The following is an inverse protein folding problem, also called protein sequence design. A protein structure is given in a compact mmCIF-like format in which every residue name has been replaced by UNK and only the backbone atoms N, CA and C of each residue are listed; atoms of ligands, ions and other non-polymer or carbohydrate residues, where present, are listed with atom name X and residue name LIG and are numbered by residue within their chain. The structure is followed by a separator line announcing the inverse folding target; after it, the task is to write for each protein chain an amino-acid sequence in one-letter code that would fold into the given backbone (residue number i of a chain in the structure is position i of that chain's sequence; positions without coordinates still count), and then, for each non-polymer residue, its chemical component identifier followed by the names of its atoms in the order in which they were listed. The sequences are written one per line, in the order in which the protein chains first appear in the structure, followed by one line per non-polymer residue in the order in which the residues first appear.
data_IF_433534016249
#
_entry.id   IF_433534016249
#
_cell.length_a   1.000
_cell.length_b   1.000
_cell.length_c   1.000
_cell.angle_alpha   90.00
_cell.angle_beta   90.00
_cell.angle_gamma   90.00
#
_symmetry.space_group_name_H-M   'P 1'
#
loop_
_entity.id
_entity.type
_entity.pdbx_description
1 polymer ?
#
# COMPACT_ATOMS: atom_id res chain seq x y z
N UNK A 1 7.92 -5.75 6.47
CA UNK A 1 9.41 -5.51 5.63
C UNK A 1 9.55 -3.67 5.81
N UNK A 2 10.25 -3.04 6.46
CA UNK A 2 10.24 -1.50 6.04
C UNK A 2 11.49 -1.48 5.06
N UNK A 3 11.13 -0.31 4.40
CA UNK A 3 12.43 0.32 3.36
C UNK A 3 12.57 1.24 4.06
N UNK A 4 13.95 1.34 3.94
CA UNK A 4 14.64 2.29 4.45
C UNK A 4 14.60 3.76 3.85
N UNK A 5 14.57 4.90 4.18
CA UNK A 5 14.02 5.87 3.48
C UNK A 5 15.36 6.89 3.79
N UNK A 6 14.90 8.16 4.42
CA UNK A 6 16.25 9.51 4.62
C UNK A 6 17.05 8.98 5.61
N UNK A 7 18.45 9.10 5.80
CA UNK A 7 19.17 9.37 6.19
C UNK A 7 19.83 10.51 6.97
N UNK A 8 19.81 10.93 8.23
CA UNK A 8 20.58 12.48 8.82
C UNK A 8 21.33 11.71 9.91
N UNK A 9 22.26 12.58 10.35
CA UNK A 9 23.26 12.21 11.31
C UNK A 9 23.11 13.46 12.21
N UNK A 10 23.67 13.00 13.31
CA UNK A 10 23.22 13.71 14.62
C UNK A 10 24.40 14.19 15.92
N UNK A 11 24.80 15.25 16.87
CA UNK A 11 25.56 14.88 17.62
C UNK A 11 27.08 15.40 17.38
N UNK A 12 27.20 16.15 15.95
CA UNK A 12 28.85 16.30 15.00
C UNK A 12 29.45 16.59 16.43
N UNK A 13 29.81 16.18 17.30
CA UNK A 13 31.19 16.43 18.79
C UNK A 13 32.12 15.13 18.62
N UNK A 14 33.45 15.26 18.92
CA UNK A 14 33.58 14.28 19.47
C UNK A 14 33.56 13.74 20.75
N UNK A 15 33.31 12.46 20.74
CA UNK A 15 33.11 11.66 22.18
C UNK A 15 34.12 12.18 23.04
N UNK A 16 34.17 13.09 24.23
CA UNK A 16 34.31 13.73 25.47
C UNK A 16 33.80 14.02 26.29
N UNK A 17 34.32 13.72 27.43
CA UNK A 17 33.95 14.18 28.84
C UNK A 17 34.50 16.00 29.44
N UNK A 18 35.60 15.94 28.48
CA UNK A 18 36.15 17.40 29.14
C UNK A 18 35.42 18.56 28.87
N UNK A 19 35.15 19.14 29.76
CA UNK A 19 34.23 20.63 29.73
C UNK A 19 34.94 21.59 28.57
N UNK A 20 36.03 21.79 28.32
CA UNK A 20 36.53 22.74 27.16
C UNK A 20 36.18 22.01 25.94
N UNK A 21 36.20 20.59 25.55
CA UNK A 21 35.33 20.32 24.54
C UNK A 21 33.87 20.31 24.13
N UNK A 22 33.71 20.13 25.09
CA UNK A 22 31.76 20.76 25.19
C UNK A 22 31.49 22.08 25.28
N UNK A 23 32.49 22.88 25.83
CA UNK A 23 32.00 24.40 25.53
C UNK A 23 31.78 24.73 24.08
N UNK A 24 33.13 23.97 23.20
CA UNK A 24 33.28 24.26 21.96
C UNK A 24 32.33 23.48 20.89
N UNK A 25 31.41 23.11 21.66
CA UNK A 25 30.20 22.48 20.95
C UNK A 25 30.05 22.92 19.70
N UNK A 26 29.48 24.22 19.05
CA UNK A 26 29.05 25.40 18.16
C UNK A 26 30.13 25.16 17.30
N UNK A 27 31.09 25.07 17.57
CA UNK A 27 32.68 25.23 16.43
C UNK A 27 32.38 23.43 15.75
N UNK A 28 32.72 22.78 16.67
CA UNK A 28 32.50 20.83 16.38
C UNK A 28 31.03 21.21 15.66
N UNK A 29 30.09 21.31 15.67
CA UNK A 29 28.87 21.36 15.12
C UNK A 29 28.96 21.77 13.79
N UNK A 30 29.52 23.28 13.55
CA UNK A 30 30.06 23.76 12.30
C UNK A 30 31.09 22.88 11.59
N UNK A 31 32.12 22.56 12.04
CA UNK A 31 33.11 21.77 11.68
C UNK A 31 33.15 20.28 11.32
N UNK A 32 31.64 19.30 11.63
CA UNK A 32 31.54 17.74 12.02
C UNK A 32 30.45 18.18 10.67
N UNK A 33 30.22 19.30 10.42
CA UNK A 33 28.96 19.35 8.94
C UNK A 33 29.79 19.40 7.74
N UNK A 34 30.94 19.65 8.25
CA UNK A 34 32.20 19.93 6.74
C UNK A 34 33.27 18.83 6.80
N UNK A 35 33.56 18.21 8.06
CA UNK A 35 34.45 17.12 8.15
C UNK A 35 33.29 15.71 8.90
N UNK A 36 32.80 15.17 7.86
CA UNK A 36 32.54 13.69 7.31
C UNK A 36 31.77 12.84 8.92
N UNK A 37 30.98 11.77 8.66
CA UNK A 37 30.37 11.12 9.75
C UNK A 37 30.93 10.77 11.02
N UNK A 38 32.40 10.65 11.01
CA UNK A 38 33.40 10.30 12.32
C UNK A 38 33.12 10.74 13.44
N UNK A 39 32.36 11.69 13.33
CA UNK A 39 31.93 12.52 14.93
C UNK A 39 30.38 12.78 14.82
N UNK A 40 30.08 12.07 14.01
CA UNK A 40 28.04 11.56 14.20
C UNK A 40 27.67 10.69 15.20
N UNK A 41 27.27 10.88 16.66
CA UNK A 41 27.23 10.16 17.80
C UNK A 41 26.18 9.54 17.40
N UNK A 42 25.28 9.90 16.68
CA UNK A 42 23.85 8.86 16.44
C UNK A 42 23.42 9.72 14.69
N UNK A 43 23.20 7.61 14.12
CA UNK A 43 22.68 8.14 12.97
C UNK A 43 21.33 7.86 13.03
N UNK A 44 20.79 8.48 12.39
CA UNK A 44 18.94 8.36 11.98
C UNK A 44 18.51 7.71 10.70
N UNK A 45 17.76 6.56 10.97
CA UNK A 45 17.27 6.03 9.55
C UNK A 45 15.65 6.39 9.66
N UNK A 46 15.23 6.76 8.83
CA UNK A 46 13.68 6.82 8.48
C UNK A 46 13.42 5.94 7.83
N UNK A 47 12.38 5.05 8.58
CA UNK A 47 12.09 3.39 8.22
C UNK A 47 10.77 3.84 7.56
N UNK A 48 10.19 3.72 6.38
CA UNK A 48 8.80 3.60 5.96
C UNK A 48 8.46 2.45 5.75
N UNK A 49 7.06 1.85 6.21
CA UNK A 49 5.91 0.90 6.08
C UNK A 49 5.43 0.78 5.11
N UNK A 50 5.52 0.56 3.67
CA UNK A 50 4.11 0.75 2.50
C UNK A 50 3.57 -0.31 2.71
N UNK A 51 2.02 0.21 3.04
CA UNK A 51 0.86 -1.02 3.61
C UNK A 51 0.52 -0.76 2.11
N UNK A 52 0.57 -1.91 1.13
CA UNK A 52 -0.31 -1.64 -0.45
C UNK A 52 -2.11 -2.32 0.10
N UNK A 53 -2.60 -1.35 -0.20
CA UNK A 53 -4.33 -1.25 0.40
C UNK A 53 -4.49 -2.63 -1.40
N UNK A 54 -4.63 -3.65 -0.94
CA UNK A 54 -5.25 -4.86 -2.00
C UNK A 54 -6.11 -4.04 -3.16
N UNK A 55 -6.40 -3.89 -4.31
CA UNK A 55 -6.84 -3.55 -5.24
C UNK A 55 -8.35 -4.03 -4.79
N UNK A 56 -9.14 -3.37 -4.96
CA UNK A 56 -10.51 -3.92 -4.48
C UNK A 56 -11.45 -5.28 -5.79
N UNK A 57 -10.64 -6.32 -5.64
CA UNK A 57 -11.39 -7.41 -6.30
C UNK A 57 -13.20 -7.39 -6.28
N UNK A 58 -13.25 -7.36 -7.35
CA UNK A 58 -14.53 -6.13 -7.43
C UNK A 58 -15.72 -7.33 -6.42
N UNK A 59 -16.21 -7.01 -5.90
CA UNK A 59 -16.77 -8.00 -4.98
C UNK A 59 -17.75 -9.18 -5.95
N UNK A 60 -17.81 -10.33 -6.69
CA UNK A 60 -18.29 -10.99 -7.55
C UNK A 60 -19.91 -10.87 -7.58
N UNK A 61 -20.48 -9.96 -7.82
CA UNK A 61 -22.09 -9.46 -8.01
C UNK A 61 -22.68 -10.89 -8.46
N UNK A 62 -23.17 -11.57 -7.38
CA UNK A 62 -23.57 -12.77 -7.66
C UNK A 62 -24.97 -12.24 -8.49
N UNK A 63 -24.64 -12.73 -9.96
CA UNK A 63 -25.61 -13.03 -10.52
C UNK A 63 -26.79 -13.70 -10.19
N UNK A 64 -27.41 -13.23 -9.17
CA UNK A 64 -28.90 -14.14 -9.13
C UNK A 64 -29.59 -13.90 -9.95
N UNK A 65 -29.39 -14.74 -11.43
CA UNK A 65 -30.59 -14.95 -12.20
C UNK A 65 -31.68 -14.99 -11.88
N UNK A 66 -32.78 -14.31 -11.35
CA UNK A 66 -33.97 -14.36 -11.03
C UNK A 66 -34.19 -15.43 -12.56
N UNK A 67 -35.05 -16.48 -12.23
CA UNK A 67 -35.50 -17.07 -13.39
C UNK A 67 -36.90 -16.83 -13.07
N UNK A 68 -37.76 -16.13 -14.18
CA UNK A 68 -38.94 -15.68 -14.18
C UNK A 68 -39.97 -17.16 -13.96
N UNK A 69 -40.84 -17.41 -12.90
CA UNK A 69 -41.70 -18.45 -12.63
C UNK A 69 -42.82 -18.50 -13.99
N UNK A 70 -42.78 -17.90 -14.80
CA UNK A 70 -44.21 -18.32 -16.36
C UNK A 70 -43.45 -18.26 -17.27
N UNK A 71 -42.03 -19.30 -17.74
CA UNK A 71 -42.00 -19.91 -18.48
C UNK A 71 -43.01 -20.10 -19.45
N UNK A 72 -42.77 -19.40 -21.18
CA UNK A 72 -43.98 -19.86 -21.89
C UNK A 72 -44.35 -21.13 -22.41
N UNK A 73 -45.75 -21.69 -21.96
CA UNK A 73 -45.95 -22.72 -22.18
C UNK A 73 -46.79 -22.26 -23.87
N UNK A 74 -46.06 -23.75 -24.61
CA UNK A 74 -46.20 -23.93 -26.12
C UNK A 74 -47.49 -24.55 -26.14
N UNK A 75 -48.45 -23.48 -26.34
CA UNK A 75 -49.86 -24.51 -26.54
C UNK A 75 -49.81 -25.07 -28.21
N UNK A 76 -49.06 -26.03 -27.74
CA UNK A 76 -49.66 -27.10 -29.48
C UNK A 76 -50.78 -26.58 -30.15
N UNK A 77 -51.01 -25.59 -30.97
CA UNK A 77 -51.96 -25.88 -32.05
C UNK A 77 -52.67 -27.35 -32.61
N UNK A 78 -53.59 -27.56 -32.30
CA UNK A 78 -54.14 -29.08 -32.81
C UNK A 78 -54.34 -28.61 -34.26
N UNK A 79 -53.55 -29.09 -35.35
CA UNK A 79 -53.57 -29.20 -36.74
C UNK A 79 -53.98 -30.72 -36.49
N UNK A 80 -55.03 -30.88 -35.97
CA UNK A 80 -56.18 -32.47 -36.96
C UNK A 80 -57.32 -31.74 -37.51
N UNK A 81 -57.11 -31.23 -38.89
CA UNK A 81 -58.02 -31.16 -40.23
C UNK A 81 -58.61 -33.06 -40.18
N UNK A 82 -60.08 -32.95 -39.62
CA UNK A 82 -60.56 -33.99 -39.83
C UNK A 82 -61.64 -33.84 -41.29
N UNK A 83 -61.37 -34.85 -42.33
CA UNK A 83 -61.55 -34.99 -43.34
C UNK A 83 -63.08 -34.91 -43.65
N UNK A 84 -63.55 -34.70 -45.45
CA UNK A 84 -64.20 -36.08 -46.05
C UNK A 84 -63.55 -36.13 -47.59
N UNK A 85 -63.63 -37.20 -47.62
CA UNK A 85 -64.64 -37.85 -48.45
C UNK A 85 -65.11 -37.89 -49.98
N UNK A 86 -64.05 -38.10 -51.48
CA UNK A 86 -64.93 -39.32 -52.41
C UNK A 86 -63.40 -40.10 -52.69
#
# INVERSE_FOLDING_TARGET
NFTPGAFAEALLFPPSERSVILRLHGLFERIGRRMWPVFAGVIIVEAQKRLYQGLPVAARASRRVFVPVLSPQTSRAAHRRSKPSD
#
